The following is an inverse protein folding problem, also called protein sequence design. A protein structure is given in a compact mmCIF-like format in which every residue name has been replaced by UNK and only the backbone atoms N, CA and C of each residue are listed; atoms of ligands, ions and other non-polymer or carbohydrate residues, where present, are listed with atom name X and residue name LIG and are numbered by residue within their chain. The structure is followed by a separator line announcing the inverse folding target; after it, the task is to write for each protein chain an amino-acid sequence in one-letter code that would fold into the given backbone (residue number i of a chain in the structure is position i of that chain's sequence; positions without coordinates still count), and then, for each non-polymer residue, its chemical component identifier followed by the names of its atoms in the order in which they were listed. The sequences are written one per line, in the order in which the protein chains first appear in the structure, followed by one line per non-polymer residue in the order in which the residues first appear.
data_IF_300032555050
#
_entry.id   IF_300032555050
#
_cell.length_a   1.000
_cell.length_b   1.000
_cell.length_c   1.000
_cell.angle_alpha   90.00
_cell.angle_beta   90.00
_cell.angle_gamma   90.00
#
_symmetry.space_group_name_H-M   'P 1'
#
loop_
_entity.id
_entity.type
_entity.pdbx_description
1 polymer ?
#
# COMPACT_ATOMS: atom_id res chain seq x y z
N UNK A 1 -9.35 -9.86 -12.26
CA UNK A 1 -8.92 -7.85 -12.04
C UNK A 1 -7.54 -7.70 -11.56
N UNK A 2 -6.76 -6.83 -11.52
CA UNK A 2 -5.55 -7.00 -11.21
C UNK A 2 -5.44 -6.96 -9.50
N UNK A 3 -6.66 -6.26 -8.92
CA UNK A 3 -6.60 -6.12 -7.31
C UNK A 3 -7.54 -7.05 -7.33
N UNK A 4 -6.77 -7.86 -6.05
CA UNK A 4 -7.84 -9.11 -5.44
C UNK A 4 -7.56 -8.55 -4.35
N UNK A 5 -9.05 -8.43 -3.21
CA UNK A 5 -9.03 -7.83 -2.03
C UNK A 5 -8.91 -8.76 -0.62
N UNK A 6 -9.00 -10.19 -1.20
CA UNK A 6 -8.31 -11.03 -0.06
C UNK A 6 -6.82 -11.35 -0.44
N UNK A 7 -6.31 -10.87 -1.42
CA UNK A 7 -4.42 -11.06 -1.43
C UNK A 7 -3.81 -9.98 -1.28
N UNK A 8 -3.60 -9.71 0.21
CA UNK A 8 -3.35 -7.94 0.75
C UNK A 8 -1.72 -8.14 0.10
N UNK A 9 -1.07 -9.46 0.11
CA UNK A 9 0.80 -9.54 -0.07
C UNK A 9 0.80 -9.00 -1.47
N UNK A 10 0.00 -9.99 -2.27
CA UNK A 10 0.20 -9.41 -4.18
C UNK A 10 -0.34 -7.83 -3.96
N UNK A 11 -0.86 -7.60 -3.73
CA UNK A 11 -1.40 -6.12 -3.84
C UNK A 11 -0.22 -5.41 -3.56
N UNK A 12 0.13 -5.47 -2.02
CA UNK A 12 1.18 -4.48 -1.59
C UNK A 12 2.28 -4.92 -2.82
N UNK A 13 3.26 -5.92 -2.84
CA UNK A 13 3.88 -6.29 -3.96
C UNK A 13 3.65 -5.58 -5.21
N UNK A 14 3.20 -5.24 -5.93
CA UNK A 14 2.60 -4.65 -7.39
C UNK A 14 2.22 -3.72 -6.75
N UNK A 15 1.77 -3.10 -6.04
CA UNK A 15 1.89 -1.90 -5.43
C UNK A 15 3.26 -0.90 -5.58
N UNK A 16 3.99 -1.86 -4.72
CA UNK A 16 5.33 -1.38 -3.91
C UNK A 16 6.01 -1.16 -5.54
N UNK A 17 6.27 -2.16 -6.56
CA UNK A 17 7.19 -2.02 -7.01
C UNK A 17 6.57 -1.17 -8.53
N UNK A 18 5.22 -0.60 -8.46
CA UNK A 18 5.12 0.60 -9.55
C UNK A 18 5.11 2.02 -8.90
N UNK A 19 5.18 2.28 -7.60
CA UNK A 19 5.49 3.32 -7.06
C UNK A 19 7.15 3.54 -6.81
N UNK A 20 8.50 2.53 -6.78
CA UNK A 20 9.43 2.35 -6.68
C UNK A 20 10.20 2.51 -7.96
N UNK A 21 9.39 2.09 -8.91
CA UNK A 21 9.58 2.09 -10.38
C UNK A 21 9.53 3.52 -10.75
N UNK A 22 8.56 4.23 -10.62
CA UNK A 22 8.06 5.46 -10.72
C UNK A 22 8.79 6.70 -9.81
N UNK A 23 9.42 6.53 -8.76
CA UNK A 23 10.35 6.93 -7.82
C UNK A 23 11.54 7.14 -8.62
N UNK A 24 12.16 6.33 -9.26
CA UNK A 24 13.58 5.77 -9.45
C UNK A 24 13.45 6.62 -11.37
N UNK A 25 12.31 6.55 -11.77
CA UNK A 25 12.60 7.13 -13.39
C UNK A 25 12.00 8.75 -13.46
N UNK A 26 11.58 9.52 -12.05
CA UNK A 26 10.78 10.99 -11.71
C UNK A 26 12.17 11.28 -11.60
N UNK A 27 12.78 10.93 -9.94
CA UNK A 27 13.82 10.94 -9.53
C UNK A 27 13.30 12.62 -8.99
N UNK A 28 12.24 12.57 -8.04
CA UNK A 28 12.16 13.90 -7.43
C UNK A 28 12.94 14.61 -6.78
N UNK A 29 12.88 15.89 -6.76
CA UNK A 29 13.80 16.59 -5.99
C UNK A 29 13.59 16.30 -4.47
N UNK A 30 13.15 15.53 -3.38
CA UNK A 30 13.06 15.14 -2.56
C UNK A 30 14.25 13.90 -2.40
N UNK A 31 14.05 13.27 -2.99
CA UNK A 31 14.92 12.34 -2.84
C UNK A 31 16.40 12.04 -3.56
N UNK A 32 16.32 12.76 -4.73
CA UNK A 32 17.38 12.87 -5.84
C UNK A 32 17.80 14.45 -6.06
N UNK A 33 19.19 14.54 -5.93
CA UNK A 33 20.27 15.49 -6.27
C UNK A 33 20.65 15.88 -7.79
N UNK A 34 19.60 16.50 -8.63
CA UNK A 34 20.10 16.69 -9.48
C UNK A 34 21.70 17.34 -9.96
N UNK A 35 22.22 18.41 -8.69
CA UNK A 35 23.35 19.08 -9.34
C UNK A 35 24.68 17.94 -8.78
N UNK A 36 24.28 16.67 -7.61
CA UNK A 36 24.93 15.94 -8.14
C UNK A 36 25.13 14.67 -8.68
N UNK A 37 23.98 14.29 -9.55
CA UNK A 37 23.76 13.69 -10.08
C UNK A 37 23.37 12.30 -9.25
N UNK A 38 22.94 11.94 -8.00
CA UNK A 38 22.85 10.85 -7.37
C UNK A 38 21.39 10.99 -6.35
N UNK A 39 21.32 10.05 -5.58
CA UNK A 39 20.31 9.64 -5.03
C UNK A 39 20.63 10.78 -3.31
N UNK A 40 20.20 11.10 -2.76
CA UNK A 40 20.13 12.00 -1.73
C UNK A 40 20.50 10.82 -0.62
N UNK A 41 21.32 11.12 0.26
CA UNK A 41 21.73 10.13 1.42
C UNK A 41 20.95 10.58 2.59
N UNK A 42 20.87 9.29 3.48
CA UNK A 42 20.15 9.54 4.71
C UNK A 42 20.53 10.94 5.43
N UNK A 43 19.83 11.73 6.29
CA UNK A 43 20.16 12.61 7.34
C UNK A 43 19.64 14.31 7.54
N UNK A 44 20.03 14.70 8.49
CA UNK A 44 19.62 16.32 8.22
C UNK A 44 21.19 17.20 7.96
N UNK A 45 20.57 18.34 7.26
CA UNK A 45 21.22 18.67 6.54
C UNK A 45 21.74 18.94 5.06
N UNK A 46 22.51 19.60 4.96
CA UNK A 46 22.24 20.18 2.92
C UNK A 46 23.03 19.41 2.47
N UNK A 47 22.09 18.90 1.03
CA UNK A 47 22.05 17.84 0.36
C UNK A 47 21.85 16.38 0.64
N UNK A 48 20.89 16.47 1.73
CA UNK A 48 20.34 14.75 3.12
C UNK A 48 19.46 15.22 2.68
N UNK A 49 18.38 13.87 2.97
CA UNK A 49 17.26 13.53 2.81
C UNK A 49 16.61 12.34 4.27
N UNK A 50 15.54 12.98 4.83
CA UNK A 50 15.17 12.04 5.76
C UNK A 50 14.28 10.72 4.63
N UNK A 51 13.83 11.28 3.96
CA UNK A 51 12.98 10.24 3.31
C UNK A 51 13.77 9.94 2.13
N UNK A 52 15.15 9.44 2.18
CA UNK A 52 15.43 8.85 0.94
C UNK A 52 15.34 7.58 0.28
N UNK A 53 15.91 7.05 -0.24
CA UNK A 53 15.48 6.25 -1.09
C UNK A 53 15.48 4.86 -0.01
N UNK A 54 16.66 4.74 0.19
CA UNK A 54 16.29 3.46 1.25
C UNK A 54 15.42 3.17 2.19
N UNK A 55 14.98 4.50 2.57
CA UNK A 55 14.18 4.60 3.72
C UNK A 55 12.58 4.10 3.19
N UNK A 56 12.54 5.04 2.62
CA UNK A 56 11.38 4.98 1.74
C UNK A 56 11.10 3.08 1.08
N UNK A 57 12.21 2.75 0.63
CA UNK A 57 11.59 1.30 0.38
C UNK A 57 11.76 0.42 1.40
N UNK A 58 12.42 0.53 2.66
CA UNK A 58 11.66 0.05 3.86
C UNK A 58 10.68 0.07 4.48
N UNK A 59 10.16 1.63 4.44
CA UNK A 59 8.73 1.82 4.99
C UNK A 59 7.62 1.41 4.01
N UNK A 60 7.89 1.72 2.58
CA UNK A 60 6.74 2.30 1.84
C UNK A 60 5.52 0.78 2.13
N UNK A 61 6.54 -0.46 2.07
CA UNK A 61 5.52 -2.16 1.85
C UNK A 61 4.89 -2.00 3.12
N UNK A 62 5.37 -1.56 4.25
CA UNK A 62 4.92 -1.59 5.54
C UNK A 62 3.47 -1.21 5.48
N UNK A 63 3.76 0.16 5.18
CA UNK A 63 2.47 1.22 5.28
C UNK A 63 1.53 0.58 4.14
N UNK A 64 1.93 -0.15 2.98
CA UNK A 64 0.97 -0.56 1.91
C UNK A 64 0.17 -1.54 2.40
N UNK A 65 1.20 -2.54 3.09
CA UNK A 65 0.49 -3.98 3.73
C UNK A 65 -0.46 -3.51 4.51
N UNK A 66 -0.15 -2.48 5.45
CA UNK A 66 -0.86 -2.24 6.56
C UNK A 66 -2.36 -1.89 6.40
N UNK A 67 -2.36 -0.90 5.24
CA UNK A 67 -3.65 -0.44 4.05
C UNK A 67 -4.18 -1.46 3.39
N UNK A 68 -3.58 -2.11 2.72
CA UNK A 68 -3.99 -3.48 2.12
C UNK A 68 -4.96 -4.86 3.26
N UNK A 69 -4.45 -4.70 4.57
CA UNK A 69 -4.77 -5.67 5.55
C UNK A 69 -5.90 -4.52 5.74
N UNK A 70 -6.32 -3.87 5.97
CA UNK A 70 -7.09 -2.71 6.82
C UNK A 70 -8.19 -3.05 5.38
N UNK A 71 -8.09 -2.86 4.74
CA UNK A 71 -9.13 -3.15 3.70
C UNK A 71 -9.56 -4.50 3.63
N UNK A 72 -9.04 -5.23 3.26
CA UNK A 72 -9.22 -7.04 3.61
C UNK A 72 -10.20 -7.30 4.80
N UNK A 73 -9.87 -6.56 5.84
CA UNK A 73 -10.77 -7.02 6.78
C UNK A 73 -11.95 -5.79 7.32
N UNK A 74 -12.03 -4.83 6.44
CA UNK A 74 -13.50 -3.77 6.30
C UNK A 74 -14.22 -4.80 5.41
N UNK A 75 -13.50 -5.17 4.15
CA UNK A 75 -14.18 -5.75 2.99
C UNK A 75 -15.28 -7.07 3.52
N UNK A 76 -14.12 -8.31 4.36
CA UNK A 76 -14.58 -9.59 5.04
C UNK A 76 -15.79 -9.33 6.09
N UNK A 77 -15.93 -7.60 6.73
CA UNK A 77 -16.87 -7.76 7.69
C UNK A 77 -17.90 -7.20 7.07
N UNK A 78 -17.92 -6.42 5.72
CA UNK A 78 -19.47 -6.62 5.36
C UNK A 78 -19.73 -7.44 4.54
N UNK A 79 -19.46 -8.66 3.95
CA UNK A 79 -19.39 -10.15 3.59
C UNK A 79 -20.65 -10.41 4.66
N UNK A 80 -19.64 -10.71 6.17
CA UNK A 80 -19.68 -11.55 7.06
C UNK A 80 -21.74 -10.60 7.43
N UNK A 81 -21.54 -9.51 7.58
CA UNK A 81 -23.07 -8.61 7.74
C UNK A 81 -24.17 -8.95 6.27
N UNK A 82 -23.77 -8.87 4.84
CA UNK A 82 -24.43 -9.61 4.42
C UNK A 82 -24.84 -10.92 4.32
N UNK A 83 -24.73 -11.88 4.70
CA UNK A 83 -24.50 -13.33 4.87
C UNK A 83 -25.35 -13.59 6.26
N UNK A 84 -25.47 -12.40 7.44
CA UNK A 84 -26.38 -13.16 8.45
C UNK A 84 -27.71 -12.03 8.29
N UNK A 85 -27.80 -11.34 6.86
CA UNK A 85 -29.26 -10.69 6.80
C UNK A 85 -29.81 -11.38 5.65
N UNK A 86 -29.04 -12.39 4.75
CA UNK A 86 -29.52 -13.63 3.60
C UNK A 86 -30.39 -14.50 4.74
N UNK A 87 -29.68 -15.23 5.70
CA UNK A 87 -30.06 -16.00 6.71
C UNK A 87 -31.42 -15.47 7.21
N UNK A 88 -31.48 -14.11 8.26
CA UNK A 88 -32.88 -13.83 8.28
C UNK A 88 -33.62 -13.72 7.42
N UNK A 89 -33.64 -13.38 6.84
CA UNK A 89 -34.68 -13.28 5.21
C UNK A 89 -34.92 -15.16 5.24
N UNK A 90 -34.01 -16.12 4.79
CA UNK A 90 -34.27 -17.41 4.35
C UNK A 90 -34.97 -18.12 6.04
N UNK A 91 -35.15 -17.46 6.91
CA UNK A 91 -35.80 -18.52 7.83
C UNK A 91 -37.47 -17.75 8.42
N UNK A 92 -37.50 -16.61 7.76
CA UNK A 92 -39.04 -15.74 7.30
C UNK A 92 -39.93 -16.52 6.74
N UNK A 93 -39.16 -17.18 5.36
CA UNK A 93 -40.27 -17.21 4.24
C UNK A 93 -40.77 -19.11 4.53
N UNK A 94 -40.36 -19.87 5.64
CA UNK A 94 -39.89 -21.16 5.92
C UNK A 94 -40.99 -21.71 7.40
N UNK A 95 -41.49 -20.41 7.96
CA UNK A 95 -42.49 -20.99 8.77
C UNK A 95 -43.90 -19.95 8.62
#
# INVERSE_FOLDING_TARGET
MIFDPYNPVFNTVFVYILIISFLVIHKPYFIYNKRKRRFKQFGVGRGKSLLSLPILAILLPVILYSLFRALENYVNIQDEYLKLINKSMSSSYTN
#
